data_IF_471759292391
#
_entry.id   IF_471759292391
#
_cell.length_a   1.000
_cell.length_b   1.000
_cell.length_c   1.000
_cell.angle_alpha   90.00
_cell.angle_beta   90.00
_cell.angle_gamma   90.00
#
_symmetry.space_group_name_H-M   'P 1'
#
loop_
_entity.id
_entity.type
_entity.pdbx_description
1 polymer ?
#
# COMPACT_ATOMS: atom_id res chain seq x y z
N UNK A 1 14.78 -3.90 -7.07
CA UNK A 1 13.66 -4.71 -7.62
C UNK A 1 15.11 -5.39 -8.19
N UNK A 2 15.10 -6.62 -7.85
CA UNK A 2 16.01 -8.18 -8.85
C UNK A 2 15.13 -7.68 -10.35
N UNK A 3 15.50 -7.82 -11.19
CA UNK A 3 15.16 -8.00 -12.77
C UNK A 3 15.23 -9.15 -13.48
N UNK A 4 15.66 -10.01 -12.50
CA UNK A 4 15.75 -11.53 -12.40
C UNK A 4 15.73 -12.01 -11.03
N UNK A 5 14.21 -12.74 -10.56
CA UNK A 5 14.21 -13.16 -9.32
C UNK A 5 14.88 -14.33 -8.94
N UNK A 6 15.36 -15.10 -8.13
CA UNK A 6 15.86 -16.51 -8.18
C UNK A 6 14.39 -17.34 -7.64
N UNK A 7 15.39 -18.63 -8.61
CA UNK A 7 14.45 -20.08 -8.43
C UNK A 7 13.58 -20.16 -7.24
N UNK A 8 12.24 -20.00 -7.39
CA UNK A 8 11.59 -20.88 -6.37
C UNK A 8 11.81 -22.48 -6.48
N UNK A 9 11.86 -23.07 -4.89
CA UNK A 9 12.33 -24.27 -5.05
C UNK A 9 11.01 -25.07 -4.27
N UNK A 10 9.57 -26.14 -4.36
CA UNK A 10 8.53 -26.12 -3.56
C UNK A 10 8.58 -27.42 -3.95
N UNK A 11 9.00 -27.83 -1.92
CA UNK A 11 9.11 -29.31 -1.69
C UNK A 11 7.76 -30.05 -1.98
N UNK A 12 7.11 -30.91 -1.64
CA UNK A 12 6.78 -31.70 -1.81
C UNK A 12 6.65 -33.48 -1.15
N UNK A 13 6.44 -33.28 0.02
CA UNK A 13 6.72 -34.50 0.97
C UNK A 13 5.81 -35.75 0.32
N UNK A 14 6.46 -36.64 -0.47
CA UNK A 14 5.68 -38.25 -1.07
C UNK A 14 5.04 -38.72 -0.13
N UNK A 15 6.81 -39.06 0.94
CA UNK A 15 6.55 -40.27 2.05
C UNK A 15 7.28 -39.69 3.22
N UNK A 16 7.22 -39.45 4.30
CA UNK A 16 7.25 -39.41 5.95
C UNK A 16 7.25 -40.42 6.31
N UNK A 17 8.92 -41.43 6.25
CA UNK A 17 8.11 -43.01 7.37
C UNK A 17 9.35 -42.88 8.24
N UNK A 18 8.74 -42.80 9.44
CA UNK A 18 9.45 -42.59 11.10
C UNK A 18 9.37 -44.36 11.35
N UNK A 19 10.69 -44.20 12.07
CA UNK A 19 11.00 -45.81 12.22
C UNK A 19 11.74 -45.44 13.46
N UNK A 20 11.78 -46.21 14.88
CA UNK A 20 12.39 -46.00 16.18
C UNK A 20 14.02 -46.31 16.12
N UNK A 21 14.48 -47.13 14.70
CA UNK A 21 15.53 -47.39 14.21
C UNK A 21 15.92 -46.43 13.17
N UNK A 22 16.76 -45.26 13.21
CA UNK A 22 17.58 -44.16 12.18
C UNK A 22 17.74 -44.80 10.91
N UNK A 23 18.19 -46.00 10.32
CA UNK A 23 18.82 -46.82 9.28
C UNK A 23 17.55 -47.13 8.84
N UNK A 24 16.36 -47.40 9.14
CA UNK A 24 15.16 -47.66 8.40
C UNK A 24 14.47 -46.64 8.14
N UNK A 25 14.58 -45.16 8.79
CA UNK A 25 13.93 -44.22 8.19
C UNK A 25 13.62 -43.43 7.09
N UNK A 26 12.49 -43.10 5.96
CA UNK A 26 12.63 -42.29 5.00
C UNK A 26 11.80 -41.51 4.60
N UNK A 27 12.53 -40.38 3.79
CA UNK A 27 12.02 -39.44 3.53
C UNK A 27 12.05 -39.21 2.01
N UNK A 28 11.07 -39.16 1.10
CA UNK A 28 10.89 -38.78 0.35
C UNK A 28 10.68 -37.29 -0.24
N UNK A 29 10.88 -36.70 -1.22
CA UNK A 29 10.24 -34.76 -1.50
C UNK A 29 10.52 -35.37 -3.07
N UNK A 30 9.32 -34.85 -3.45
CA UNK A 30 9.59 -33.83 -4.66
C UNK A 30 9.35 -33.01 -4.69
N UNK A 31 10.58 -32.19 -5.53
CA UNK A 31 10.75 -30.70 -5.59
C UNK A 31 10.34 -30.35 -7.26
N UNK A 32 9.21 -28.89 -7.22
CA UNK A 32 9.53 -28.44 -8.68
C UNK A 32 10.08 -27.21 -8.33
N UNK A 33 10.69 -26.80 -9.63
CA UNK A 33 11.56 -26.21 -9.79
C UNK A 33 10.47 -24.55 -10.39
N UNK A 34 9.80 -23.61 -10.12
CA UNK A 34 9.46 -22.46 -10.68
C UNK A 34 10.48 -21.22 -11.24
N UNK A 35 10.52 -20.96 -11.97
CA UNK A 35 11.35 -19.72 -12.63
C UNK A 35 10.19 -18.41 -12.63
N UNK A 36 9.98 -17.88 -11.77
CA UNK A 36 9.32 -16.35 -11.95
C UNK A 36 9.38 -15.06 -12.64
N UNK A 37 10.38 -15.47 -13.42
CA UNK A 37 11.63 -13.94 -14.49
C UNK A 37 10.29 -13.91 -15.01
N UNK A 38 9.74 -12.68 -15.16
CA UNK A 38 8.77 -11.94 -16.64
C UNK A 38 9.79 -11.59 -17.96
N UNK A 39 10.06 -12.34 -18.81
CA UNK A 39 10.75 -11.81 -20.22
C UNK A 39 9.76 -10.89 -20.90
N UNK A 40 8.65 -10.84 -20.51
CA UNK A 40 7.84 -9.55 -21.48
C UNK A 40 7.19 -8.30 -20.42
N UNK A 41 8.32 -8.36 -19.97
CA UNK A 41 8.31 -7.00 -18.80
C UNK A 41 8.57 -5.75 -19.75
N UNK A 42 8.20 -4.92 -20.09
CA UNK A 42 8.55 -3.43 -20.93
C UNK A 42 8.48 -1.98 -19.73
N UNK A 43 9.33 -1.42 -20.24
CA UNK A 43 9.61 0.07 -19.54
C UNK A 43 8.02 0.28 -19.24
N UNK A 44 7.98 1.15 -18.15
CA UNK A 44 7.08 2.23 -17.44
C UNK A 44 7.51 2.69 -18.18
N UNK A 45 6.68 4.00 -18.42
CA UNK A 45 6.41 5.32 -19.48
C UNK A 45 5.71 6.12 -18.63
N UNK A 46 6.45 7.37 -18.38
CA UNK A 46 6.04 8.38 -17.50
C UNK A 46 5.74 10.03 -18.75
N UNK A 47 4.68 10.05 -18.24
CA UNK A 47 4.57 11.41 -19.46
C UNK A 47 4.13 12.58 -18.30
N UNK A 48 4.99 13.56 -18.52
CA UNK A 48 4.23 14.93 -17.00
C UNK A 48 4.36 15.81 -18.15
N UNK A 49 3.67 17.03 -17.96
CA UNK A 49 3.47 18.43 -18.38
C UNK A 49 3.27 19.42 -17.36
N UNK A 50 3.58 20.45 -16.93
CA UNK A 50 3.42 21.53 -16.08
C UNK A 50 2.89 22.67 -16.42
N UNK A 51 2.34 23.62 -15.78
CA UNK A 51 2.10 25.21 -16.48
C UNK A 51 2.14 25.91 -15.37
N UNK A 52 3.08 26.69 -15.17
CA UNK A 52 3.43 27.66 -14.17
C UNK A 52 3.30 29.17 -14.73
N UNK A 53 2.25 29.81 -13.81
CA UNK A 53 2.56 30.81 -14.09
C UNK A 53 3.11 32.20 -12.67
N UNK A 54 3.73 32.85 -12.83
CA UNK A 54 4.46 33.80 -11.78
C UNK A 54 4.05 35.18 -11.94
N UNK A 55 3.26 35.89 -11.16
CA UNK A 55 3.62 37.51 -11.00
C UNK A 55 4.48 38.03 -10.31
N UNK A 56 4.98 39.14 -10.49
CA UNK A 56 5.81 39.91 -9.73
C UNK A 56 4.83 41.39 -9.13
N UNK A 57 4.39 42.13 -8.32
CA UNK A 57 3.31 43.39 -8.26
C UNK A 57 4.08 44.29 -6.85
N UNK A 58 4.69 45.00 -7.08
CA UNK A 58 5.19 45.76 -5.95
C UNK A 58 5.61 45.22 -4.79
N UNK A 59 6.14 44.10 -5.24
CA UNK A 59 7.10 43.09 -4.49
C UNK A 59 5.94 42.40 -3.39
N UNK A 60 4.79 41.89 -3.96
CA UNK A 60 4.00 40.92 -3.94
C UNK A 60 4.51 39.81 -5.08
N UNK A 61 4.68 38.67 -4.26
CA UNK A 61 4.97 37.46 -5.35
C UNK A 61 3.57 36.38 -5.53
N UNK A 62 3.18 36.02 -6.61
CA UNK A 62 2.45 35.27 -6.59
C UNK A 62 2.73 34.06 -7.54
N UNK A 63 2.70 32.88 -7.22
CA UNK A 63 3.13 31.53 -8.45
C UNK A 63 2.07 30.63 -7.85
N UNK A 64 1.42 30.08 -9.38
CA UNK A 64 0.58 29.14 -9.49
C UNK A 64 0.89 28.05 -10.53
N UNK A 65 1.52 26.74 -9.96
CA UNK A 65 1.47 26.04 -11.11
C UNK A 65 0.40 24.83 -11.28
N UNK A 66 -0.35 24.70 -12.43
CA UNK A 66 -0.63 23.08 -12.50
C UNK A 66 0.54 22.46 -13.28
N UNK A 67 -0.14 20.58 -12.50
CA UNK A 67 0.76 19.87 -13.17
C UNK A 67 -0.26 18.72 -13.59
N UNK A 68 0.17 17.62 -14.50
CA UNK A 68 -0.73 16.59 -14.71
C UNK A 68 0.49 15.57 -14.99
N UNK A 69 0.83 14.26 -14.85
CA UNK A 69 1.30 13.35 -14.63
C UNK A 69 0.98 12.06 -14.86
N UNK A 70 1.36 11.14 -15.80
CA UNK A 70 -0.15 9.88 -16.56
C UNK A 70 1.64 8.97 -16.14
N UNK A 71 1.85 7.94 -15.35
CA UNK A 71 2.58 6.45 -15.72
C UNK A 71 2.07 5.66 -16.63
N UNK A 72 2.08 4.45 -16.98
CA UNK A 72 1.62 3.48 -17.75
C UNK A 72 2.37 2.42 -17.89
N UNK A 73 2.34 1.29 -17.99
CA UNK A 73 3.14 -0.02 -17.71
C UNK A 73 4.05 0.10 -16.52
N UNK A 74 3.44 1.12 -15.44
CA UNK A 74 4.23 1.08 -14.53
C UNK A 74 4.53 -0.61 -13.71
N UNK A 75 5.52 -1.08 -13.10
CA UNK A 75 5.67 -2.38 -12.46
C UNK A 75 4.77 -2.70 -10.95
N UNK A 76 4.03 -4.13 -10.81
CA UNK A 76 3.64 -4.35 -9.82
C UNK A 76 4.35 -6.39 -9.27
N UNK A 77 4.36 -6.25 -8.56
CA UNK A 77 4.62 -7.73 -8.15
C UNK A 77 2.83 -8.58 -8.07
N UNK A 78 2.77 -9.37 -8.73
CA UNK A 78 1.20 -9.66 -8.84
C UNK A 78 1.34 -11.56 -8.22
N UNK A 79 0.44 -12.10 -7.51
CA UNK A 79 0.27 -13.45 -7.13
C UNK A 79 -0.14 -14.14 -8.58
N UNK A 80 0.98 -15.31 -8.84
CA UNK A 80 -0.08 -16.36 -9.93
C UNK A 80 -0.16 -17.62 -9.00
N UNK A 81 -1.08 -18.67 -9.34
CA UNK A 81 -0.79 -19.74 -8.74
C UNK A 81 -0.69 -21.01 -9.49
N UNK A 82 -0.72 -21.98 -9.32
CA UNK A 82 0.22 -23.37 -9.86
C UNK A 82 0.10 -24.47 -9.14
N UNK A 83 -0.87 -25.22 -9.82
CA UNK A 83 -1.22 -27.05 -9.62
C UNK A 83 0.34 -27.56 -9.44
N UNK A 84 0.33 -28.37 -8.76
CA UNK A 84 1.72 -29.10 -8.47
C UNK A 84 1.22 -30.53 -7.76
N UNK A 85 0.83 -31.94 -8.84
CA UNK A 85 0.54 -33.03 -8.95
C UNK A 85 1.71 -33.62 -8.30
N UNK A 86 1.68 -34.74 -7.47
CA UNK A 86 2.39 -35.62 -6.64
C UNK A 86 1.98 -37.03 -6.40
N UNK A 87 2.64 -37.62 -5.94
CA UNK A 87 2.55 -38.95 -5.53
C UNK A 87 2.51 -39.36 -4.09
N UNK A 88 1.59 -39.14 -2.91
CA UNK A 88 1.55 -39.39 -1.89
C UNK A 88 1.32 -41.06 -1.87
N UNK A 89 3.01 -41.28 -1.19
CA UNK A 89 2.57 -43.09 -0.58
C UNK A 89 1.86 -43.35 0.50
N UNK A 90 1.54 -44.36 0.74
CA UNK A 90 0.78 -44.77 2.01
C UNK A 90 1.87 -46.07 2.74
N UNK A 91 2.14 -45.64 3.82
CA UNK A 91 2.80 -46.30 4.66
C UNK A 91 2.33 -47.46 5.72
N UNK A 92 0.77 -47.36 5.90
CA UNK A 92 0.15 -47.44 6.64
C UNK A 92 0.29 -49.30 6.82
N UNK A 93 0.40 -49.39 5.75
CA UNK A 93 0.38 -51.13 5.66
C UNK A 93 2.09 -51.81 5.87
N UNK A 94 3.01 -51.46 6.38
CA UNK A 94 4.69 -51.33 6.63
C UNK A 94 4.24 -52.53 7.74
N UNK A 95 4.81 -53.53 7.99
CA UNK A 95 4.83 -54.11 8.30
C UNK A 95 6.26 -53.70 9.27
N UNK A 96 6.80 -53.37 10.84
CA UNK A 96 7.64 -52.67 11.40
C UNK A 96 8.73 -53.70 11.90
N UNK A 97 7.80 -54.91 11.85
CA UNK A 97 9.04 -55.81 12.37
C UNK A 97 9.74 -57.15 11.62
N UNK A 98 9.36 -56.81 10.09
CA UNK A 98 10.13 -57.59 9.47
C UNK A 98 11.14 -56.90 7.99
N UNK A 99 11.21 -55.27 8.61
CA UNK A 99 11.81 -54.60 7.61
C UNK A 99 13.26 -54.94 8.19
N UNK A 100 14.18 -54.62 7.05
CA UNK A 100 15.59 -55.06 6.81
C UNK A 100 16.25 -54.25 5.98
N UNK A 101 15.19 -53.27 6.44
CA UNK A 101 16.45 -51.22 5.85
C UNK A 101 14.93 -50.61 5.64
N UNK A 102 15.10 -49.07 4.82
CA UNK A 102 13.96 -48.27 4.76
C UNK A 102 13.00 -48.90 3.64
N UNK A 103 11.65 -48.83 4.39
CA UNK A 103 10.79 -49.09 2.81
C UNK A 103 10.75 -48.86 1.17
N UNK A 104 10.99 -49.46 0.78
CA UNK A 104 11.29 -49.03 -1.09
C UNK A 104 9.87 -48.56 -1.50
N UNK A 105 10.12 -47.23 -2.28
CA UNK A 105 8.83 -46.59 -3.04
C UNK A 105 7.81 -48.16 -3.94
N UNK A 106 9.07 -48.54 -4.34
CA UNK A 106 8.06 -49.65 -5.38
C UNK A 106 7.29 -50.66 -4.80
N UNK A 107 7.80 -50.46 -3.17
CA UNK A 107 6.73 -51.75 -2.68
C UNK A 107 5.38 -51.06 -1.86
N UNK A 108 5.10 -50.00 -1.98
CA UNK A 108 4.05 -48.96 -1.45
C UNK A 108 2.96 -48.67 -2.73
N UNK A 109 1.67 -48.68 -2.29
CA UNK A 109 0.70 -47.83 -2.85
C UNK A 109 0.73 -46.44 -2.75
N UNK A 110 0.29 -45.93 -3.58
CA UNK A 110 -0.06 -44.14 -3.87
C UNK A 110 -0.85 -44.04 -3.97
N UNK A 111 -1.39 -42.32 -3.93
CA UNK A 111 -2.37 -41.87 -4.53
C UNK A 111 -2.13 -40.86 -5.16
N UNK A 112 -2.28 -40.05 -5.66
CA UNK A 112 -2.10 -38.52 -6.93
C UNK A 112 -2.91 -37.63 -6.00
N UNK A 113 -2.28 -36.75 -5.15
CA UNK A 113 -2.74 -35.69 -4.27
C UNK A 113 -2.01 -34.36 -5.06
N UNK A 114 -2.98 -33.23 -5.19
CA UNK A 114 -2.64 -32.25 -5.82
C UNK A 114 -2.35 -30.97 -4.96
N UNK A 115 -1.38 -30.28 -5.17
CA UNK A 115 -1.72 -28.91 -4.05
C UNK A 115 -1.34 -27.54 -4.28
N UNK A 116 -2.55 -26.76 -4.26
CA UNK A 116 -2.20 -25.26 -5.21
C UNK A 116 -1.25 -24.71 -4.08
N UNK A 117 -0.11 -23.79 -4.75
CA UNK A 117 0.77 -22.56 -4.46
C UNK A 117 0.52 -21.55 -5.52
N UNK A 118 0.98 -20.92 -4.24
CA UNK A 118 1.48 -19.40 -4.67
C UNK A 118 2.93 -18.97 -5.34
N UNK A 119 3.26 -18.49 -6.08
CA UNK A 119 4.02 -17.90 -6.46
C UNK A 119 3.94 -16.14 -6.92
N UNK A 120 5.32 -15.29 -6.55
CA UNK A 120 4.88 -13.79 -6.79
C UNK A 120 5.74 -13.64 -8.10
N UNK A 121 5.61 -12.66 -9.10
CA UNK A 121 6.27 -12.56 -10.48
C UNK A 121 5.82 -11.24 -10.90
N UNK A 122 7.08 -10.27 -11.14
CA UNK A 122 6.74 -8.92 -11.58
C UNK A 122 5.94 -8.71 -12.92
N UNK A 123 4.92 -7.71 -12.91
CA UNK A 123 4.10 -7.43 -14.52
C UNK A 123 4.13 -5.65 -14.25
N UNK A 124 3.68 -5.88 -15.79
CA UNK A 124 2.96 -4.82 -15.72
C UNK A 124 1.61 -4.10 -15.89
N UNK A 125 1.33 -2.81 -16.32
CA UNK A 125 -0.03 -2.61 -15.92
C UNK A 125 -0.09 -2.20 -14.86
N UNK A 126 0.14 -1.32 -13.76
CA UNK A 126 0.03 -0.41 -12.90
C UNK A 126 -0.20 0.83 -13.92
N UNK A 127 -0.76 1.62 -13.57
CA UNK A 127 -1.01 3.06 -14.07
C UNK A 127 -1.26 4.14 -12.96
N UNK A 128 -0.51 5.45 -12.69
CA UNK A 128 -0.82 6.33 -12.25
C UNK A 128 -0.89 7.23 -12.64
N UNK A 129 -2.40 7.98 -12.66
CA UNK A 129 -2.17 9.43 -12.81
C UNK A 129 -2.27 10.51 -11.97
N UNK A 130 -1.48 11.32 -11.87
CA UNK A 130 -1.30 12.32 -10.73
C UNK A 130 -1.99 13.82 -11.48
N UNK A 131 -2.37 14.56 -10.54
CA UNK A 131 -2.80 16.06 -10.81
C UNK A 131 -2.57 16.62 -9.77
N UNK A 132 -2.55 18.21 -9.75
CA UNK A 132 -2.04 19.32 -8.55
C UNK A 132 -2.35 20.37 -9.15
N UNK A 133 -2.67 21.17 -7.95
CA UNK A 133 -2.80 22.68 -8.41
C UNK A 133 -1.83 22.98 -7.51
N UNK A 134 -0.96 24.13 -6.98
CA UNK A 134 0.55 24.38 -6.24
C UNK A 134 0.09 25.68 -6.43
N UNK A 135 0.42 26.65 -5.19
CA UNK A 135 0.48 28.21 -5.39
C UNK A 135 1.07 28.52 -4.36
N UNK A 136 1.68 29.84 -4.30
CA UNK A 136 2.55 30.74 -3.15
C UNK A 136 2.30 31.87 -3.61
N UNK A 137 2.11 32.53 -2.29
CA UNK A 137 2.06 34.30 -2.32
C UNK A 137 3.15 34.23 -1.70
N UNK A 138 3.82 35.41 -1.39
CA UNK A 138 4.32 36.47 -0.61
C UNK A 138 4.21 37.63 -0.27
N UNK A 139 3.62 38.73 0.20
CA UNK A 139 4.10 39.66 0.56
C UNK A 139 5.15 40.41 0.47
N UNK A 140 4.58 41.49 0.16
CA UNK A 140 5.88 42.60 0.87
C UNK A 140 5.84 42.46 2.56
N UNK A 141 6.45 43.58 3.01
CA UNK A 141 6.36 43.70 4.01
C UNK A 141 5.54 44.59 5.02
N UNK A 142 4.80 44.32 5.87
CA UNK A 142 3.73 45.01 6.23
C UNK A 142 3.97 46.07 7.71
N UNK A 143 4.84 47.39 6.87
CA UNK A 143 5.81 47.67 7.67
C UNK A 143 4.91 48.41 9.25
N UNK A 144 3.53 48.29 9.12
CA UNK A 144 2.77 48.73 10.33
C UNK A 144 3.12 47.72 12.07
N UNK A 145 3.40 46.63 11.23
CA UNK A 145 3.27 45.48 12.30
C UNK A 145 4.66 44.78 12.04
N UNK A 146 5.18 44.92 11.20
CA UNK A 146 6.82 44.60 11.06
C UNK A 146 6.57 43.04 10.34
N UNK A 147 5.45 42.73 9.37
CA UNK A 147 5.30 41.14 9.21
C UNK A 147 5.12 40.97 7.72
N UNK A 148 5.66 40.16 7.37
CA UNK A 148 5.64 39.30 6.23
C UNK A 148 4.44 38.31 6.58
N UNK A 149 3.91 38.38 5.40
CA UNK A 149 2.62 37.35 5.21
C UNK A 149 3.49 36.39 3.78
N UNK A 150 3.50 34.67 4.32
CA UNK A 150 3.29 34.08 3.26
C UNK A 150 2.48 32.65 3.16
N UNK A 151 1.78 33.13 2.25
CA UNK A 151 0.72 31.75 1.67
C UNK A 151 1.41 30.52 0.97
N UNK A 152 1.30 29.37 1.27
CA UNK A 152 1.48 28.00 0.23
C UNK A 152 0.41 27.32 0.28
N UNK A 153 -0.10 26.74 -0.70
CA UNK A 153 -1.39 25.73 -0.87
C UNK A 153 -0.96 24.59 -1.89
N UNK A 154 -1.86 23.57 -1.66
CA UNK A 154 -1.75 22.78 -2.70
C UNK A 154 -2.33 21.86 -2.84
N UNK A 155 -3.19 21.31 -4.02
CA UNK A 155 -4.31 20.69 -3.74
C UNK A 155 -3.86 19.38 -5.06
N UNK A 156 -3.75 18.08 -4.97
CA UNK A 156 -3.56 17.12 -5.18
C UNK A 156 -4.56 15.92 -5.40
N UNK A 157 -4.84 15.21 -6.69
CA UNK A 157 -5.45 14.31 -7.01
C UNK A 157 -4.36 13.14 -7.91
N UNK A 158 -4.88 11.62 -7.05
CA UNK A 158 -3.92 10.62 -7.67
C UNK A 158 -4.86 9.84 -7.38
N UNK A 159 -5.11 9.06 -9.05
CA UNK A 159 -5.56 7.87 -9.39
C UNK A 159 -4.77 6.79 -9.28
N UNK A 160 -4.52 5.55 -8.68
CA UNK A 160 -4.13 4.38 -9.02
C UNK A 160 -4.99 3.22 -9.65
N UNK A 161 -4.49 2.79 -10.44
CA UNK A 161 -5.27 1.70 -11.48
C UNK A 161 -4.42 0.41 -11.64
N UNK A 162 -5.21 -0.81 -11.70
CA UNK A 162 -4.00 -1.66 -11.83
C UNK A 162 -5.12 -2.67 -13.68
N UNK A 163 -4.68 -2.97 -14.31
CA UNK A 163 -4.93 -3.50 -15.54
C UNK A 163 -4.85 -5.20 -15.36
N UNK A 164 -4.02 -5.43 -14.70
CA UNK A 164 -3.94 -6.84 -14.56
C UNK A 164 -4.85 -7.40 -13.65
N UNK A 165 -5.62 -8.60 -14.05
CA UNK A 165 -6.33 -9.46 -12.97
C UNK A 165 -5.90 -9.62 -11.62
N UNK A 166 -6.54 -9.70 -10.71
CA UNK A 166 -6.19 -10.18 -9.50
C UNK A 166 -6.70 -11.37 -9.16
N UNK A 167 -5.51 -12.53 -8.64
CA UNK A 167 -5.64 -13.74 -7.98
C UNK A 167 -6.34 -13.60 -6.62
N UNK A 168 -6.81 -14.37 -5.90
CA UNK A 168 -7.31 -14.48 -4.72
C UNK A 168 -7.61 -15.68 -4.28
N UNK A 169 -7.57 -17.11 -3.33
CA UNK A 169 -7.45 -17.94 -2.72
C UNK A 169 -8.36 -17.47 -1.26
N UNK A 170 -9.66 -18.23 -1.23
CA UNK A 170 -10.81 -18.26 -0.43
C UNK A 170 -9.97 -18.48 0.65
N UNK A 171 -10.16 -18.08 2.48
CA UNK A 171 -9.56 -18.29 3.18
C UNK A 171 -10.36 -19.50 4.13
N UNK A 172 -10.91 -19.96 3.52
CA UNK A 172 -12.44 -20.60 3.93
C UNK A 172 -12.12 -22.15 3.98
N UNK A 173 -12.90 -22.78 4.98
CA UNK A 173 -12.58 -24.16 5.20
C UNK A 173 -13.74 -25.13 5.44
N UNK A 174 -14.00 -26.26 4.38
CA UNK A 174 -15.50 -26.45 4.36
C UNK A 174 -14.76 -27.97 4.79
N UNK A 175 -15.51 -28.47 5.96
CA UNK A 175 -15.81 -29.85 6.48
C UNK A 175 -14.13 -30.68 6.30
N UNK A 176 -13.56 -28.99 7.34
CA UNK A 176 -11.71 -29.16 7.72
C UNK A 176 -11.13 -29.37 6.43
N UNK A 177 -11.42 -29.33 4.93
CA UNK A 177 -10.78 -28.94 4.04
C UNK A 177 -10.67 -28.00 3.67
N UNK A 178 -9.31 -27.36 3.04
CA UNK A 178 -9.19 -26.66 2.37
C UNK A 178 -9.73 -25.82 0.95
N UNK A 179 -10.81 -24.90 0.27
CA UNK A 179 -10.98 -24.76 -1.18
C UNK A 179 -9.98 -24.74 -1.85
N UNK A 180 -10.01 -25.60 -2.74
CA UNK A 180 -8.97 -25.82 -3.96
C UNK A 180 -9.25 -25.22 -5.58
N UNK A 181 -9.75 -23.50 -4.98
CA UNK A 181 -9.80 -22.87 -5.85
C UNK A 181 -9.50 -21.39 -6.08
N UNK A 182 -9.02 -20.84 -6.92
CA UNK A 182 -9.18 -19.40 -7.11
C UNK A 182 -9.48 -18.66 -7.68
N UNK A 183 -10.16 -17.26 -7.40
CA UNK A 183 -11.19 -16.24 -7.98
C UNK A 183 -9.94 -15.62 -8.28
N UNK A 184 -10.41 -15.25 -10.05
CA UNK A 184 -10.22 -14.15 -10.73
C UNK A 184 -10.56 -12.75 -10.80
N UNK A 185 -10.41 -11.87 -9.99
CA UNK A 185 -10.76 -10.31 -10.10
C UNK A 185 -10.52 -9.51 -10.84
N UNK A 186 -11.06 -8.72 -11.87
CA UNK A 186 -10.76 -7.40 -12.74
C UNK A 186 -10.94 -6.09 -11.63
N UNK A 187 -10.32 -5.39 -12.06
CA UNK A 187 -10.08 -3.90 -11.41
C UNK A 187 -10.56 -3.89 -9.90
N UNK A 188 -10.09 -5.27 -9.08
CA UNK A 188 -10.07 -5.17 -7.62
C UNK A 188 -9.39 -4.54 -6.67
N UNK A 189 -8.24 -3.44 -7.08
CA UNK A 189 -6.88 -3.03 -6.96
C UNK A 189 -6.77 -1.71 -7.74
N UNK A 190 -7.37 -0.95 -7.14
CA UNK A 190 -7.12 0.66 -7.01
C UNK A 190 -7.76 1.50 -6.37
N UNK A 191 -7.51 2.77 -6.69
CA UNK A 191 -7.75 4.10 -4.92
C UNK A 191 -7.87 5.10 -6.14
N UNK A 192 -8.33 6.15 -5.31
CA UNK A 192 -8.19 7.52 -5.64
C UNK A 192 -8.38 8.54 -4.45
N UNK A 193 -7.32 9.18 -4.40
CA UNK A 193 -7.21 10.14 -3.34
C UNK A 193 -6.56 11.39 -4.04
N UNK A 194 -7.33 12.30 -3.05
CA UNK A 194 -7.85 13.58 -2.91
C UNK A 194 -7.55 14.50 -1.90
N UNK A 195 -6.50 15.48 -1.90
CA UNK A 195 -6.03 16.18 -0.80
C UNK A 195 -5.80 17.90 -1.35
N UNK A 196 -6.13 18.85 -0.22
CA UNK A 196 -6.31 19.80 0.02
C UNK A 196 -5.72 20.54 1.28
N UNK A 197 -4.36 21.30 1.18
CA UNK A 197 -4.00 21.81 2.14
C UNK A 197 -3.35 23.34 1.69
N UNK A 198 -3.36 24.27 3.42
CA UNK A 198 -2.64 25.54 2.81
C UNK A 198 -1.64 25.53 4.18
N UNK A 199 -0.77 26.52 3.90
CA UNK A 199 -0.06 26.89 5.23
C UNK A 199 0.03 28.59 5.11
N UNK A 200 -0.04 28.95 5.97
CA UNK A 200 0.04 30.57 6.22
C UNK A 200 0.90 30.70 7.63
N UNK A 201 2.23 31.63 6.80
CA UNK A 201 3.25 31.61 7.88
C UNK A 201 3.43 33.39 7.71
N UNK A 202 3.76 34.09 9.30
CA UNK A 202 3.83 34.89 9.32
C UNK A 202 5.04 35.24 9.81
N UNK A 203 5.93 35.85 9.53
CA UNK A 203 7.41 36.13 9.99
C UNK A 203 7.22 37.96 10.35
N UNK A 204 7.35 38.19 11.44
CA UNK A 204 7.27 39.65 12.23
C UNK A 204 8.77 39.44 12.76
N UNK A 205 9.50 40.79 12.45
CA UNK A 205 10.62 40.95 13.07
C UNK A 205 10.61 42.09 13.62
N UNK A 206 11.08 42.47 14.90
CA UNK A 206 11.17 44.06 15.84
C UNK A 206 12.76 43.96 15.96
N UNK A 207 13.23 44.72 14.34
CA UNK A 207 14.69 44.88 14.72
C UNK A 207 15.09 45.82 15.85
N UNK A 208 14.23 46.99 16.44
CA UNK A 208 14.89 47.13 17.36
C UNK A 208 14.71 46.83 19.05
N UNK A 209 14.44 45.81 19.04
CA UNK A 209 14.31 44.60 20.18
C UNK A 209 14.97 43.76 19.59
N UNK A 210 15.48 43.25 18.58
CA UNK A 210 16.04 41.86 18.24
C UNK A 210 15.22 40.81 18.37
N UNK A 211 13.96 40.70 18.42
CA UNK A 211 13.02 39.92 18.16
C UNK A 211 12.71 39.47 17.05
N UNK A 212 12.29 37.94 16.80
CA UNK A 212 11.46 37.40 15.80
C UNK A 212 10.55 36.66 16.16
N UNK A 213 8.80 37.10 15.80
CA UNK A 213 8.24 36.08 15.64
C UNK A 213 7.91 35.33 14.41
N UNK A 214 7.37 33.80 14.60
CA UNK A 214 7.47 32.52 13.29
C UNK A 214 5.93 32.26 13.84
N UNK A 215 5.11 32.94 13.13
CA UNK A 215 3.54 31.38 13.49
C UNK A 215 3.73 30.88 12.15
N UNK A 216 3.05 30.01 12.36
CA UNK A 216 2.22 28.63 10.84
C UNK A 216 1.28 28.35 11.21
N UNK A 217 0.39 28.62 9.99
CA UNK A 217 -1.28 28.37 11.17
C UNK A 217 -1.31 27.19 9.38
N UNK A 218 -0.89 25.70 9.73
CA UNK A 218 -1.46 24.88 8.92
C UNK A 218 -2.82 24.34 8.52
N UNK A 219 -3.34 24.13 7.40
CA UNK A 219 -4.54 23.89 7.30
C UNK A 219 -4.62 22.34 6.53
N UNK A 220 -5.44 21.38 6.87
CA UNK A 220 -5.35 20.41 5.86
C UNK A 220 -7.35 20.75 5.95
N UNK A 221 -7.82 21.05 4.38
CA UNK A 221 -9.13 21.36 4.26
C UNK A 221 -9.61 19.93 4.40
N UNK A 222 -9.43 19.03 3.46
CA UNK A 222 -9.84 17.57 3.64
C UNK A 222 -8.74 16.77 2.94
N UNK A 223 -8.51 15.11 3.08
CA UNK A 223 -8.24 14.29 2.29
C UNK A 223 -9.14 13.06 2.58
N UNK A 224 -9.33 12.82 1.36
CA UNK A 224 -9.96 11.71 0.90
C UNK A 224 -9.42 10.99 0.10
N UNK A 225 -9.95 9.56 0.51
CA UNK A 225 -9.82 8.36 -0.16
C UNK A 225 -11.08 7.57 -0.98
N UNK A 226 -10.49 7.15 -1.82
CA UNK A 226 -12.03 6.28 -2.37
C UNK A 226 -11.48 4.78 -3.08
N UNK A 227 -12.12 4.02 -2.64
CA UNK A 227 -11.64 2.03 -3.47
C UNK A 227 -11.91 2.44 -4.65
N UNK A 228 -11.53 1.67 -5.52
CA UNK A 228 -11.90 1.11 -6.86
C UNK A 228 -12.49 -0.15 -7.25
N UNK A 229 -12.68 -0.60 -6.00
CA UNK A 229 -12.89 -1.97 -5.85
C UNK A 229 -14.25 -2.14 -6.37
N UNK A 230 -14.81 -3.13 -7.19
CA UNK A 230 -16.08 -3.40 -7.07
C UNK A 230 -16.55 -4.35 -6.61
N UNK A 231 -17.32 -5.25 -7.05
CA UNK A 231 -18.76 -6.01 -6.20
C UNK A 231 -18.28 -6.96 -5.48
N UNK A 232 -16.94 -7.63 -6.26
CA UNK A 232 -16.27 -8.94 -5.44
C UNK A 232 -16.57 -10.25 -6.00
N UNK A 233 -17.28 -10.42 -7.26
CA UNK A 233 -17.66 -11.01 -8.03
C UNK A 233 -16.60 -11.56 -8.67
N UNK A 234 -16.09 -12.93 -8.60
CA UNK A 234 -14.37 -13.32 -10.05
C UNK A 234 -15.34 -12.64 -11.08
N UNK A 235 -14.43 -13.01 -11.95
CA UNK A 235 -14.96 -13.29 -13.99
C UNK A 235 -14.76 -14.96 -14.30
N UNK A 236 -13.47 -15.40 -13.30
CA UNK A 236 -13.06 -16.32 -13.53
C UNK A 236 -12.33 -16.91 -12.21
N UNK A 237 -12.15 -18.43 -12.29
CA UNK A 237 -11.86 -19.07 -11.11
C UNK A 237 -11.03 -20.36 -11.79
N UNK A 238 -9.73 -20.38 -11.11
CA UNK A 238 -8.82 -21.80 -11.41
C UNK A 238 -9.24 -23.07 -10.25
N UNK A 239 -9.29 -23.71 -11.28
CA UNK A 239 -9.32 -25.01 -10.42
C UNK A 239 -8.22 -25.83 -9.68
N UNK A 240 -8.35 -27.11 -9.04
CA UNK A 240 -7.38 -27.82 -8.41
C UNK A 240 -6.17 -28.05 -9.89
N UNK A 241 -7.27 -28.58 -10.86
CA UNK A 241 -5.51 -28.32 -11.99
C UNK A 241 -4.97 -27.48 -12.73
N UNK A 242 -5.19 -26.31 -12.23
CA UNK A 242 -4.80 -25.08 -12.82
C UNK A 242 -5.38 -24.92 -14.17
N UNK A 243 -6.99 -25.10 -14.30
CA UNK A 243 -8.01 -24.82 -15.84
C UNK A 243 -8.38 -23.61 -15.18
N UNK A 244 -8.59 -22.90 -15.79
CA UNK A 244 -9.37 -21.62 -16.04
C UNK A 244 -10.84 -22.04 -16.08
N UNK A 245 -11.99 -21.30 -15.85
CA UNK A 245 -13.09 -21.55 -16.27
C UNK A 245 -14.10 -20.53 -15.73
N UNK A 246 -14.98 -20.02 -16.29
CA UNK A 246 -15.64 -18.43 -16.66
C UNK A 246 -16.64 -18.79 -15.19
N UNK A 247 -16.82 -17.92 -14.10
CA UNK A 247 -17.51 -18.05 -13.04
C UNK A 247 -19.09 -17.59 -13.33
N UNK A 248 -19.79 -17.93 -13.05
CA UNK A 248 -21.13 -18.27 -13.56
C UNK A 248 -22.36 -18.34 -12.82
N UNK A 249 -23.25 -17.85 -12.44
CA UNK A 249 -24.67 -17.61 -11.55
C UNK A 249 -24.37 -19.43 -10.88
N UNK A 250 -24.24 -19.98 -11.51
CA UNK A 250 -24.48 -21.69 -11.20
C UNK A 250 -23.31 -21.74 -10.49
N UNK A 251 -22.04 -21.26 -10.28
CA UNK A 251 -21.25 -20.91 -9.57
C UNK A 251 -21.42 -20.78 -8.18
N UNK A 252 -21.76 -19.33 -8.30
CA UNK A 252 -22.57 -18.62 -7.11
C UNK A 252 -23.25 -19.38 -6.54
N UNK A 253 -24.17 -20.09 -6.87
CA UNK A 253 -24.95 -21.34 -6.21
C UNK A 253 -24.43 -22.71 -5.72
N UNK A 254 -22.75 -22.42 -5.67
CA UNK A 254 -22.04 -24.13 -5.66
C UNK A 254 -21.40 -24.16 -4.15
N UNK A 255 -21.81 -25.15 -3.54
CA UNK A 255 -21.47 -24.99 -2.10
C UNK A 255 -20.04 -24.82 -1.68
N UNK A 256 -19.12 -25.15 -3.52
CA UNK A 256 -17.39 -24.27 -2.35
C UNK A 256 -17.06 -22.85 -3.44
N UNK A 257 -17.97 -23.18 -4.45
CA UNK A 257 -17.71 -21.76 -5.58
C UNK A 257 -18.22 -20.76 -5.01
N UNK A 258 -18.86 -20.90 -4.33
CA UNK A 258 -19.41 -19.38 -3.58
C UNK A 258 -18.93 -18.66 -2.61
N UNK A 259 -18.06 -19.29 -1.85
CA UNK A 259 -16.94 -18.24 -1.12
C UNK A 259 -16.03 -17.99 -1.96
N UNK A 260 -16.04 -17.79 -3.33
CA UNK A 260 -15.23 -17.45 -4.33
C UNK A 260 -15.91 -15.69 -4.55
N UNK A 261 -16.95 -15.30 -3.87
CA UNK A 261 -17.49 -13.75 -4.01
C UNK A 261 -17.02 -13.29 -2.44
N UNK A 262 -15.91 -12.19 -2.71
CA UNK A 262 -15.58 -11.35 -1.93
C UNK A 262 -16.67 -10.64 -1.09
N UNK A 263 -17.29 -11.04 -0.26
CA UNK A 263 -18.15 -10.06 0.70
C UNK A 263 -17.63 -8.67 1.36
N UNK A 264 -17.90 -7.61 0.51
CA UNK A 264 -17.35 -6.30 1.13
C UNK A 264 -18.47 -5.99 1.86
N UNK A 265 -17.91 -4.99 2.83
CA UNK A 265 -18.96 -3.78 4.20
C UNK A 265 -18.97 -2.80 2.30
N UNK A 266 -20.25 -2.14 2.82
CA UNK A 266 -20.40 -1.07 2.27
C UNK A 266 -20.03 -0.04 2.24
N UNK A 267 -19.33 -0.02 3.81
CA UNK A 267 -18.08 1.17 3.76
C UNK A 267 -16.87 1.03 2.97
N UNK A 268 -16.54 -0.32 2.25
CA UNK A 268 -15.71 -0.34 1.26
C UNK A 268 -15.58 0.50 -0.23
N UNK A 269 -16.88 0.59 -0.41
CA UNK A 269 -17.28 1.62 -1.66
C UNK A 269 -17.66 3.04 -1.15
N UNK A 270 -17.62 3.53 0.01
CA UNK A 270 -17.76 4.71 0.20
C UNK A 270 -16.84 5.67 0.41
N UNK A 271 -16.39 6.52 -0.31
CA UNK A 271 -15.36 8.02 -0.11
C UNK A 271 -15.51 8.16 1.20
N UNK A 272 -14.26 7.87 2.34
CA UNK A 272 -13.92 8.43 3.16
C UNK A 272 -13.25 9.74 3.02
N UNK A 273 -13.71 10.82 4.01
CA UNK A 273 -13.28 11.86 3.70
C UNK A 273 -12.68 12.34 5.02
N UNK A 274 -11.48 12.61 5.40
CA UNK A 274 -10.82 13.66 6.71
C UNK A 274 -11.20 15.09 6.53
N UNK A 275 -12.00 15.62 7.67
CA UNK A 275 -12.41 16.62 7.52
C UNK A 275 -11.06 17.56 7.73
N UNK A 276 -11.87 18.98 7.82
CA UNK A 276 -10.55 20.24 7.76
C UNK A 276 -9.98 19.75 9.30
N UNK A 277 -8.45 20.18 9.48
CA UNK A 277 -7.75 19.75 10.52
C UNK A 277 -6.68 21.20 10.57
N UNK A 278 -6.67 21.93 11.66
CA UNK A 278 -6.12 23.45 11.51
C UNK A 278 -4.46 22.98 12.66
N UNK A 279 -3.87 23.44 12.65
CA UNK A 279 -2.36 23.04 13.58
C UNK A 279 -1.70 24.77 13.21
N UNK A 280 -1.35 24.95 14.63
CA UNK A 280 -0.81 26.49 15.03
C UNK A 280 0.59 25.97 15.52
N UNK A 281 1.34 26.62 14.92
CA UNK A 281 2.94 26.58 15.63
C UNK A 281 3.44 27.64 15.72
N UNK A 282 3.78 28.42 16.38
CA UNK A 282 4.64 29.42 17.36
C UNK A 282 6.21 29.21 17.13
N UNK A 283 6.93 30.35 17.21
CA UNK A 283 8.24 30.58 17.97
C UNK A 283 8.19 32.04 17.89
N UNK A 284 9.16 32.28 18.73
CA UNK A 284 10.38 33.58 19.44
C UNK A 284 11.40 33.44 19.30
N UNK A 285 11.93 34.05 18.86
CA UNK A 285 13.55 34.05 18.67
C UNK A 285 14.12 35.85 19.05
N UNK A 286 14.74 36.19 20.17
CA UNK A 286 15.32 36.82 20.61
C UNK A 286 16.90 36.32 20.02
N UNK A 287 17.27 37.33 19.78
CA UNK A 287 18.92 37.88 19.25
C UNK A 287 19.66 39.08 20.21
N UNK A 288 20.32 38.38 21.01
CA UNK A 288 20.84 38.83 22.29
C UNK A 288 22.49 39.95 21.16
N UNK A 289 22.88 39.63 20.37
CA UNK A 289 23.63 39.84 19.37
C UNK A 289 23.79 39.35 17.95
N UNK A 290 24.60 38.97 17.11
CA UNK A 290 25.00 38.82 16.35
C UNK A 290 25.31 37.21 16.45
N UNK A 291 26.31 37.01 17.49
CA UNK A 291 26.39 35.66 17.84
C UNK A 291 25.61 34.52 18.52
N UNK A 292 24.83 35.06 19.43
CA UNK A 292 23.72 34.70 20.41
C UNK A 292 21.98 35.06 20.27
N UNK A 293 21.33 33.84 19.70
CA UNK A 293 20.00 33.77 19.39
C UNK A 293 19.57 32.78 20.61
N UNK A 294 17.87 33.18 21.46
CA UNK A 294 17.55 32.17 22.11
C UNK A 294 16.14 32.13 21.56
N UNK A 295 15.55 30.76 21.08
CA UNK A 295 14.22 30.45 20.38
C UNK A 295 13.24 30.06 21.15
N UNK A 296 12.16 29.80 21.64
CA UNK A 296 11.03 29.26 22.24
C UNK A 296 10.43 28.96 20.98
N UNK A 297 9.69 27.90 21.19
CA UNK A 297 8.67 27.34 20.30
C UNK A 297 7.61 26.35 20.81
N UNK A 298 5.95 26.39 19.94
CA UNK A 298 5.20 25.56 20.69
C UNK A 298 4.76 25.29 19.79
N UNK A 299 4.47 23.95 19.51
CA UNK A 299 3.73 23.62 18.31
C UNK A 299 2.43 23.21 18.48
N UNK A 300 1.64 22.39 18.25
CA UNK A 300 0.15 22.27 18.50
C UNK A 300 -0.64 23.24 19.06
N UNK A 301 -0.88 24.59 19.12
CA UNK A 301 -1.13 25.96 20.29
C UNK A 301 -3.19 24.94 19.89
N UNK A 302 -3.25 25.06 18.76
CA UNK A 302 -4.88 24.27 18.39
C UNK A 302 -4.69 23.37 17.99
N UNK A 303 -5.43 22.52 18.76
CA UNK A 303 -6.07 21.23 18.28
C UNK A 303 -7.47 21.13 17.70
N UNK A 304 -7.01 21.61 16.26
CA UNK A 304 -8.92 21.55 15.88
C UNK A 304 -8.70 20.32 15.25
N UNK A 305 -9.19 19.06 15.44
CA UNK A 305 -9.03 17.57 14.39
C UNK A 305 -10.61 17.44 14.70
N UNK A 306 -12.19 17.75 14.19
CA UNK A 306 -12.79 16.94 14.09
C UNK A 306 -13.25 15.27 13.86
N UNK A 307 -13.41 14.73 14.47
CA UNK A 307 -13.83 13.26 14.72
C UNK A 307 -14.67 12.88 13.13
N UNK A 308 -14.44 11.75 12.66
CA UNK A 308 -15.27 11.12 11.23
C UNK A 308 -15.37 10.16 11.32
N UNK A 309 -16.21 9.66 10.24
CA UNK A 309 -16.23 7.81 9.83
C UNK A 309 -15.53 7.38 8.57
N UNK A 310 -14.86 6.27 9.48
CA UNK A 310 -14.14 5.80 8.38
C UNK A 310 -14.56 3.99 8.16
N UNK A 311 -14.59 3.52 7.47
CA UNK A 311 -14.94 2.03 7.36
C UNK A 311 -15.95 1.86 8.68
N UNK A 312 -17.38 2.53 8.99
CA UNK A 312 -17.93 2.31 9.72
C UNK A 312 -17.56 2.06 11.46
N UNK A 313 -16.15 3.07 11.64
CA UNK A 313 -16.13 3.48 13.02
C UNK A 313 -15.69 4.55 13.42
N UNK A 314 -16.11 5.22 14.07
CA UNK A 314 -15.62 6.78 14.17
C UNK A 314 -14.60 6.83 15.16
N UNK A 315 -13.61 7.61 14.26
CA UNK A 315 -12.00 8.07 14.02
C UNK A 315 -12.13 9.34 14.86
N UNK A 316 -10.87 9.16 15.95
CA UNK A 316 -10.79 10.62 17.15
C UNK A 316 -9.25 10.84 16.20
N UNK A 317 -9.23 12.25 15.89
CA UNK A 317 -7.52 12.65 16.31
C UNK A 317 -7.66 13.25 17.15
N UNK A 318 -6.42 13.58 18.06
CA UNK A 318 -5.96 14.27 18.86
C UNK A 318 -4.25 15.13 18.55
N UNK A 319 -4.21 15.81 18.76
CA UNK A 319 -2.63 16.63 18.49
C UNK A 319 -2.09 16.93 20.30
N UNK A 320 -1.28 16.69 20.51
CA UNK A 320 -0.92 17.15 22.08
C UNK A 320 -0.09 18.21 21.56
N UNK A 321 -0.34 19.69 22.64
CA UNK A 321 0.67 20.99 22.69
C UNK A 321 2.25 20.01 23.09
N UNK A 322 3.17 20.44 22.31
CA UNK A 322 4.19 20.46 22.69
C UNK A 322 5.33 21.68 22.77
N UNK A 323 6.16 22.05 23.21
CA UNK A 323 7.27 22.96 23.32
C UNK A 323 8.86 23.20 23.54
N UNK A 324 9.58 23.89 23.02
CA UNK A 324 11.01 23.61 23.71
C UNK A 324 11.55 25.28 23.62
N UNK A 325 12.82 24.72 23.82
CA UNK A 325 13.84 26.14 23.45
C UNK A 325 15.04 26.04 23.15
N UNK A 326 15.71 26.41 21.90
CA UNK A 326 16.84 26.26 21.48
C UNK A 326 17.63 27.84 21.59
N UNK A 327 18.75 27.48 22.32
CA UNK A 327 19.88 28.30 21.84
C UNK A 327 20.92 27.84 20.88
N UNK A 328 20.92 29.31 19.98
CA UNK A 328 22.26 29.15 19.10
C UNK A 328 22.95 29.88 18.97
N UNK A 329 24.67 29.44 18.73
CA UNK A 329 25.62 30.10 19.17
C UNK A 329 26.60 30.32 18.05
N UNK A 330 26.80 31.16 17.40
CA UNK A 330 27.64 31.44 16.19
C UNK A 330 29.05 31.14 16.53
N UNK A 331 29.88 30.39 16.41
CA UNK A 331 31.83 31.03 17.10
C UNK A 331 32.42 31.14 16.01
#
# INVERSE_FOLDING_TARGET
SQLYPEKIYYDLSQLNYYHTNADFRRLNIMTYIIDPTNYNLEPARNKKWEVRLDFDYDKHLFSVNYFHEKMTDGFRTTNYYRSFPYKKYDASGIDHTSLQGPPELSDLTYTTDTVISTYSRNTNGSMIIKEGVEFQYSSNRIESIHTRLTVTGAWFKSTYHNSQPVYRKPSVMLNGKELKYIGLYLDDDGYIREQFNTNFMFDTYLQKLGLNFATSVQCMWFSAQESMRKNGVPIKYVDIKGEEHDYTAADQADMERQHLVVNYNEAAFKRTTVPVSINIIFSATKYFNQKIGLSLFVNNILDYNPSYEANGAKIRRKAIPYFGMELNIKL
#
